data_IF_294119312262
#
_entry.id   IF_294119312262
#
_cell.length_a   1.000
_cell.length_b   1.000
_cell.length_c   1.000
_cell.angle_alpha   90.00
_cell.angle_beta   90.00
_cell.angle_gamma   90.00
#
_symmetry.space_group_name_H-M   'P 1'
#
loop_
_entity.id
_entity.type
_entity.pdbx_description
1 polymer ?
#
# COMPACT_ATOMS: atom_id res chain seq x y z
N UNK A 1 14.53 -25.56 -3.79
CA UNK A 1 16.16 -25.37 -3.89
C UNK A 1 16.64 -26.87 -3.93
N UNK A 2 18.21 -26.85 -4.32
CA UNK A 2 18.99 -28.14 -4.46
C UNK A 2 18.26 -28.81 -3.19
N UNK A 3 18.51 -30.52 -3.55
CA UNK A 3 18.29 -31.38 -2.63
C UNK A 3 16.85 -31.69 -2.61
N UNK A 4 15.89 -31.72 -2.90
CA UNK A 4 14.26 -31.56 -2.24
C UNK A 4 13.66 -30.68 -1.25
N UNK A 5 14.96 -29.72 -0.73
CA UNK A 5 14.83 -28.53 0.02
C UNK A 5 13.88 -27.22 -0.18
N UNK A 6 12.49 -27.34 0.68
CA UNK A 6 11.68 -26.06 0.49
C UNK A 6 12.33 -24.82 1.06
N UNK A 7 12.32 -24.00 -0.01
CA UNK A 7 12.76 -22.23 0.50
C UNK A 7 11.94 -21.29 -0.07
N UNK A 8 12.11 -19.69 0.66
CA UNK A 8 11.77 -18.61 0.92
C UNK A 8 12.55 -17.83 -0.22
N UNK A 9 11.77 -17.63 -1.15
CA UNK A 9 12.36 -16.20 -2.00
C UNK A 9 11.81 -14.64 -1.22
N UNK A 10 12.85 -14.18 -0.59
CA UNK A 10 12.98 -12.79 -0.03
C UNK A 10 13.06 -11.65 -0.81
N UNK A 11 12.23 -10.83 -1.22
CA UNK A 11 12.20 -10.01 -1.82
C UNK A 11 11.94 -8.33 -1.12
N UNK A 12 13.08 -7.80 -1.46
CA UNK A 12 12.78 -6.40 -0.58
C UNK A 12 13.30 -5.21 -1.58
N UNK A 13 12.03 -4.29 -1.86
CA UNK A 13 12.10 -3.19 -2.39
C UNK A 13 12.30 -1.84 -1.54
N UNK A 14 13.38 -1.49 -2.02
CA UNK A 14 14.20 0.22 -0.93
C UNK A 14 14.52 1.43 -2.04
N UNK A 15 14.37 2.20 -1.61
CA UNK A 15 15.13 3.63 -2.80
C UNK A 15 16.85 3.39 -2.36
N UNK A 16 16.95 3.64 -3.40
CA UNK A 16 18.64 3.42 -4.39
C UNK A 16 19.41 3.91 -3.11
N UNK A 17 19.44 4.47 -2.33
CA UNK A 17 20.18 5.34 -0.98
C UNK A 17 19.95 4.71 0.04
N UNK A 18 19.12 3.64 0.20
CA UNK A 18 18.82 2.62 1.26
C UNK A 18 19.39 1.38 1.16
N UNK A 19 20.25 0.79 0.11
CA UNK A 19 20.75 -0.35 -0.72
C UNK A 19 21.60 -0.83 0.30
N UNK A 20 22.29 -0.39 0.70
CA UNK A 20 23.40 -0.75 1.63
C UNK A 20 22.95 -1.16 2.97
N UNK A 21 22.13 -0.43 3.59
CA UNK A 21 21.58 -1.04 5.03
C UNK A 21 20.15 -2.11 4.87
N UNK A 22 19.69 -1.79 3.54
CA UNK A 22 18.72 -3.01 3.42
C UNK A 22 19.97 -4.49 3.42
N UNK A 23 21.00 -4.59 2.73
CA UNK A 23 21.94 -5.24 2.43
C UNK A 23 22.72 -5.98 4.05
N UNK A 24 23.04 -5.22 4.81
CA UNK A 24 23.37 -5.19 6.04
C UNK A 24 22.29 -6.19 6.72
N UNK A 25 21.33 -5.71 6.62
CA UNK A 25 20.42 -6.26 7.84
C UNK A 25 20.12 -7.60 7.30
N UNK A 26 19.88 -7.75 5.98
CA UNK A 26 19.65 -9.02 5.28
C UNK A 26 21.23 -9.89 5.62
N UNK A 27 22.28 -9.89 5.41
CA UNK A 27 23.30 -10.51 5.74
C UNK A 27 23.54 -10.71 7.52
N UNK A 28 22.94 -10.12 8.15
CA UNK A 28 22.91 -10.37 9.65
C UNK A 28 21.92 -11.37 10.59
N UNK A 29 20.69 -10.40 9.47
CA UNK A 29 19.27 -11.31 10.20
C UNK A 29 19.13 -12.76 9.32
N UNK A 30 19.87 -13.10 8.35
CA UNK A 30 19.49 -14.25 7.40
C UNK A 30 20.64 -15.18 7.25
N UNK A 31 20.70 -16.08 6.79
CA UNK A 31 21.52 -17.36 6.16
C UNK A 31 22.26 -17.21 5.10
N UNK A 32 22.22 -15.94 4.05
CA UNK A 32 22.46 -16.22 2.95
C UNK A 32 23.72 -15.78 2.81
N UNK A 33 24.22 -15.84 1.80
CA UNK A 33 25.80 -15.88 1.49
C UNK A 33 25.46 -14.31 0.23
N UNK A 34 24.33 -14.34 -0.15
CA UNK A 34 24.92 -12.94 -1.08
C UNK A 34 23.32 -12.47 -2.01
N UNK A 35 23.00 -11.68 -2.09
CA UNK A 35 22.06 -10.34 -2.86
C UNK A 35 22.24 -10.05 -3.84
N UNK A 36 20.95 -10.76 -4.31
CA UNK A 36 21.23 -10.06 -6.01
C UNK A 36 20.34 -8.58 -6.39
N UNK A 37 20.82 -8.03 -7.08
CA UNK A 37 19.74 -6.61 -7.07
C UNK A 37 19.60 -5.78 -8.26
N UNK A 38 18.32 -5.28 -8.31
CA UNK A 38 18.37 -4.81 -9.69
C UNK A 38 17.31 -3.28 -9.35
N UNK A 39 17.99 -2.65 -10.43
CA UNK A 39 17.36 -0.78 -10.27
C UNK A 39 16.59 -1.11 -11.02
N UNK A 40 15.03 -0.44 -10.63
CA UNK A 40 13.62 -0.64 -11.73
C UNK A 40 13.28 0.88 -11.81
N UNK A 41 13.07 1.41 -13.00
CA UNK A 41 12.33 2.64 -13.47
C UNK A 41 10.93 2.40 -12.97
N UNK A 42 10.17 3.24 -12.30
CA UNK A 42 8.55 3.21 -11.34
C UNK A 42 8.21 4.71 -12.00
N UNK A 43 6.98 4.09 -12.54
CA UNK A 43 5.76 5.53 -13.12
C UNK A 43 5.03 5.31 -12.23
N UNK A 44 4.80 6.20 -11.35
CA UNK A 44 3.83 6.35 -9.83
C UNK A 44 2.43 7.80 -10.75
N UNK A 45 1.61 7.56 -10.11
CA UNK A 45 0.50 8.46 -10.14
C UNK A 45 0.85 9.76 -8.98
N UNK A 46 -0.53 10.25 -9.59
CA UNK A 46 0.24 11.51 -7.80
C UNK A 46 -1.34 11.17 -6.94
N UNK A 47 -0.50 11.27 -5.80
CA UNK A 47 -2.13 10.66 -4.86
C UNK A 47 -2.02 11.90 -3.68
N UNK A 48 -3.12 11.77 -3.07
CA UNK A 48 -3.43 12.55 -2.06
C UNK A 48 -5.08 11.53 -1.08
N UNK A 49 -4.39 12.18 0.02
CA UNK A 49 -5.16 11.36 0.74
C UNK A 49 -6.17 12.54 1.78
N UNK A 50 -7.72 12.06 1.56
CA UNK A 50 -8.47 13.11 2.28
C UNK A 50 -9.63 12.08 3.37
N UNK A 51 -9.98 13.22 3.43
CA UNK A 51 -11.06 12.36 4.82
C UNK A 51 -12.30 12.09 4.22
N UNK A 52 -13.42 11.13 4.54
CA UNK A 52 -14.69 11.71 3.89
C UNK A 52 -15.03 10.99 5.47
N UNK A 53 -16.26 11.84 5.39
CA UNK A 53 -16.97 11.46 6.68
C UNK A 53 -18.33 10.58 6.51
N UNK A 54 -18.01 9.52 7.16
CA UNK A 54 -19.28 8.63 7.23
C UNK A 54 -20.02 8.19 8.22
N UNK A 55 -21.02 7.34 7.86
CA UNK A 55 -22.34 7.27 9.47
C UNK A 55 -21.07 6.99 10.71
N UNK A 56 -20.40 5.73 10.80
CA UNK A 56 -19.47 5.58 11.61
C UNK A 56 -18.17 6.24 12.24
N UNK A 57 -18.12 7.58 11.94
CA UNK A 57 -16.91 8.51 11.75
C UNK A 57 -16.25 8.72 10.17
N UNK A 58 -15.09 9.76 10.59
CA UNK A 58 -14.20 9.97 9.87
C UNK A 58 -13.06 8.67 8.99
N UNK A 59 -13.18 8.76 7.69
CA UNK A 59 -12.13 7.39 6.83
C UNK A 59 -11.38 7.84 6.20
N UNK A 60 -10.27 8.31 6.35
CA UNK A 60 -9.15 8.18 4.68
C UNK A 60 -9.42 7.70 3.94
N UNK A 61 -9.05 8.31 3.00
CA UNK A 61 -9.10 7.56 1.60
C UNK A 61 -8.10 8.28 0.22
N UNK A 62 -7.53 7.11 0.18
CA UNK A 62 -6.05 7.74 -0.83
C UNK A 62 -6.64 8.00 -2.31
N UNK A 63 -6.94 8.80 -2.95
CA UNK A 63 -6.85 9.08 -4.43
C UNK A 63 -5.93 9.17 -5.03
N UNK A 64 -5.54 8.80 -6.22
CA UNK A 64 -5.08 8.85 -7.53
C UNK A 64 -4.98 9.14 -8.27
N UNK A 65 -3.87 9.60 -8.44
CA UNK A 65 -4.68 10.97 -10.23
C UNK A 65 -3.55 11.12 -11.08
N UNK A 66 -3.87 11.22 -12.74
CA UNK A 66 -3.18 11.75 -13.55
C UNK A 66 -3.37 13.07 -13.79
N UNK A 67 -2.38 13.84 -14.15
CA UNK A 67 -2.47 15.57 -15.06
C UNK A 67 -2.64 16.38 -13.81
N UNK A 68 -2.61 17.47 -14.29
CA UNK A 68 -2.43 18.39 -13.17
C UNK A 68 -3.45 19.62 -13.71
N UNK A 69 -3.98 20.67 -12.38
CA UNK A 69 -5.00 21.66 -12.63
C UNK A 69 -6.30 21.23 -13.33
N UNK A 70 -6.68 22.14 -14.30
CA UNK A 70 -8.00 21.47 -14.79
C UNK A 70 -7.83 20.30 -15.78
N UNK A 71 -6.85 19.64 -16.07
CA UNK A 71 -6.85 18.49 -16.71
C UNK A 71 -5.90 16.99 -15.80
N UNK A 72 -6.73 17.35 -14.69
CA UNK A 72 -6.64 16.44 -13.67
C UNK A 72 -7.37 15.58 -13.24
N UNK A 73 -7.20 13.99 -13.71
CA UNK A 73 -8.07 13.48 -14.00
C UNK A 73 -7.97 11.97 -12.72
N UNK A 74 -9.43 12.19 -12.19
CA UNK A 74 -9.00 10.94 -11.17
C UNK A 74 -8.70 8.61 -11.58
N UNK A 75 -8.18 8.61 -11.09
CA UNK A 75 -7.62 7.05 -11.64
C UNK A 75 -8.05 5.97 -10.54
N UNK A 76 -8.13 6.30 -9.47
CA UNK A 76 -8.31 5.31 -8.73
C UNK A 76 -8.87 6.02 -7.26
N UNK A 77 -10.08 5.34 -6.58
CA UNK A 77 -10.07 5.72 -4.97
C UNK A 77 -10.48 4.61 -4.07
N UNK A 78 -9.52 4.81 -3.18
CA UNK A 78 -9.01 3.57 -2.47
C UNK A 78 -9.70 3.90 -0.86
N UNK A 79 -10.61 3.61 -0.07
CA UNK A 79 -10.41 3.72 1.70
C UNK A 79 -9.02 2.90 2.12
N UNK A 80 -8.81 3.95 3.24
CA UNK A 80 -7.34 3.41 4.20
C UNK A 80 -8.15 2.42 4.41
N UNK A 81 -7.39 1.04 4.60
CA UNK A 81 -7.61 0.06 4.76
C UNK A 81 -7.73 -0.29 6.60
N UNK A 82 -6.88 0.16 7.07
CA UNK A 82 -6.82 0.31 8.65
C UNK A 82 -8.08 0.80 8.83
N UNK A 83 -8.27 2.01 8.65
CA UNK A 83 -9.74 2.87 9.38
C UNK A 83 -11.03 1.80 8.78
N UNK A 84 -10.83 1.33 7.74
CA UNK A 84 -12.26 0.35 7.68
C UNK A 84 -11.99 -0.79 8.40
N UNK A 85 -11.22 -0.96 8.33
CA UNK A 85 -10.78 -2.03 9.25
C UNK A 85 -10.89 -2.37 10.90
N UNK A 86 -10.68 -0.95 11.38
CA UNK A 86 -10.63 -0.45 12.23
C UNK A 86 -12.41 -0.60 12.82
N UNK A 87 -13.39 0.15 12.24
CA UNK A 87 -14.52 0.30 11.96
C UNK A 87 -15.32 -0.54 11.47
N UNK A 88 -15.16 -1.52 10.57
CA UNK A 88 -15.50 -2.95 10.60
C UNK A 88 -15.61 -3.58 12.13
N UNK A 89 -14.22 -4.00 12.85
CA UNK A 89 -14.42 -4.47 14.27
C UNK A 89 -15.64 -3.97 15.28
N UNK A 90 -15.12 -2.40 15.16
CA UNK A 90 -16.48 -1.66 16.46
C UNK A 90 -17.52 -1.58 16.00
N UNK A 91 -18.08 -2.18 14.62
CA UNK A 91 -19.47 -1.58 14.40
C UNK A 91 -19.75 -3.25 14.12
N UNK A 92 -18.87 -4.16 14.42
CA UNK A 92 -19.36 -5.52 13.77
C UNK A 92 -20.06 -5.76 12.53
N UNK A 93 -19.56 -4.97 11.32
CA UNK A 93 -19.73 -4.80 9.96
C UNK A 93 -18.84 -5.99 9.08
N UNK A 94 -18.61 -6.57 7.58
CA UNK A 94 -18.26 -7.02 7.21
C UNK A 94 -16.90 -5.44 6.54
N UNK A 95 -16.04 -5.56 6.19
CA UNK A 95 -14.90 -4.88 5.98
C UNK A 95 -15.53 -4.15 4.22
N UNK A 96 -15.63 -4.92 3.43
CA UNK A 96 -16.30 -4.65 2.17
C UNK A 96 -17.58 -3.67 2.05
N UNK A 97 -18.36 -4.30 3.22
CA UNK A 97 -19.75 -2.99 3.28
C UNK A 97 -19.31 -1.71 3.68
N UNK A 98 -18.33 -1.70 4.65
CA UNK A 98 -17.83 -0.35 5.56
C UNK A 98 -16.88 0.43 4.03
N UNK A 99 -16.05 -0.40 3.25
CA UNK A 99 -14.94 0.23 2.26
C UNK A 99 -16.38 0.78 0.91
N UNK A 100 -17.42 0.06 0.31
CA UNK A 100 -18.42 0.44 -0.13
C UNK A 100 -19.15 1.74 0.05
N UNK A 101 -19.65 1.70 1.54
CA UNK A 101 -19.57 3.21 2.19
C UNK A 101 -18.98 4.29 1.96
N UNK A 102 -17.84 4.11 2.09
CA UNK A 102 -16.77 5.13 1.83
C UNK A 102 -16.79 5.48 0.94
N UNK A 103 -16.71 4.72 -0.24
CA UNK A 103 -16.74 5.13 -1.60
C UNK A 103 -17.94 5.64 -2.38
N UNK A 104 -19.32 5.32 -1.84
CA UNK A 104 -20.47 6.07 -1.71
C UNK A 104 -20.43 7.67 -1.11
N UNK A 105 -20.04 7.42 -0.27
CA UNK A 105 -20.21 8.90 0.91
C UNK A 105 -18.76 9.90 -0.18
N UNK A 106 -18.21 9.26 -0.89
CA UNK A 106 -16.72 9.83 -1.54
C UNK A 106 -17.25 10.98 -2.81
N UNK A 107 -18.64 10.32 -3.36
CA UNK A 107 -19.13 10.26 -4.75
C UNK A 107 -20.52 11.11 -4.15
N UNK A 108 -20.65 11.21 -3.47
CA UNK A 108 -22.07 12.38 -3.01
C UNK A 108 -21.44 13.82 -2.62
#
# INVERSE_FOLDING_TARGET
MKKSRPGILLTVICPVDKIEVCETIIFRETTTLGIRQSIQKRSILDREIKTVKTQYGDIRVKIASQGKGENKTIINVQPEYEDCATMAREYNQPLTKIQQMVLDAFTD
#
